data_IF_135070485163
#
_entry.id   IF_135070485163
#
_cell.length_a   1.000
_cell.length_b   1.000
_cell.length_c   1.000
_cell.angle_alpha   90.00
_cell.angle_beta   90.00
_cell.angle_gamma   90.00
#
_symmetry.space_group_name_H-M   'P 1'
#
loop_
_entity.id
_entity.type
_entity.pdbx_description
1 polymer ?
#
# COMPACT_ATOMS: atom_id res chain seq x y z
N UNK A 1 3.28 4.30 16.98
CA UNK A 1 2.53 3.63 15.70
C UNK A 1 1.43 2.85 15.80
N UNK A 2 0.71 3.08 14.77
CA UNK A 2 -0.44 3.33 15.32
C UNK A 2 -0.37 1.10 14.57
N UNK A 3 -1.24 0.94 15.91
CA UNK A 3 -0.63 -0.85 16.04
C UNK A 3 -1.79 -1.55 15.34
N UNK A 4 -2.88 -1.31 14.46
CA UNK A 4 -3.15 -2.39 13.58
C UNK A 4 -3.24 -1.16 12.22
N UNK A 5 -2.59 -1.43 11.61
CA UNK A 5 -2.19 -0.74 10.23
C UNK A 5 -1.47 -1.61 9.57
N UNK A 6 -1.40 -1.81 8.41
CA UNK A 6 -1.09 -2.49 7.37
C UNK A 6 -0.80 -1.55 5.99
N UNK A 7 0.28 -1.33 5.19
CA UNK A 7 0.23 -1.01 3.84
C UNK A 7 0.79 -1.81 3.36
N UNK A 8 0.65 -1.46 1.48
CA UNK A 8 1.13 -2.08 0.55
C UNK A 8 1.96 -1.09 -0.24
N UNK A 9 2.81 -1.85 -0.88
CA UNK A 9 4.29 -1.13 -2.00
C UNK A 9 4.43 -2.79 -2.79
N UNK A 10 4.95 -2.07 -4.57
CA UNK A 10 4.94 -2.90 -4.83
C UNK A 10 5.64 -2.59 -6.46
N UNK A 11 6.03 -3.70 -7.04
CA UNK A 11 6.70 -3.26 -8.33
C UNK A 11 5.45 -2.76 -9.23
N UNK A 12 5.55 -2.65 -10.28
CA UNK A 12 4.57 -1.54 -11.25
C UNK A 12 4.14 -2.76 -12.24
N UNK A 13 5.18 -3.70 -12.76
CA UNK A 13 3.99 -4.37 -13.36
C UNK A 13 4.81 -5.99 -12.52
N UNK A 14 3.39 -7.16 -12.59
CA UNK A 14 3.36 -8.23 -12.42
C UNK A 14 3.08 -9.66 -12.99
N UNK A 15 3.88 -10.38 -12.96
CA UNK A 15 3.98 -11.75 -14.09
C UNK A 15 2.97 -12.34 -13.70
N UNK A 16 2.45 -12.61 -12.33
CA UNK A 16 1.58 -14.01 -12.11
C UNK A 16 0.75 -13.65 -11.51
N UNK A 17 -0.57 -12.69 -11.63
CA UNK A 17 -0.97 -11.69 -10.91
C UNK A 17 -2.07 -13.20 -9.81
N UNK A 18 -2.63 -14.11 -10.77
CA UNK A 18 -3.71 -14.90 -9.89
C UNK A 18 -3.29 -15.75 -9.13
N UNK A 19 -1.79 -16.96 -8.68
CA UNK A 19 -1.48 -16.91 -8.06
C UNK A 19 -0.81 -16.16 -6.70
N UNK A 20 -0.22 -15.11 -7.25
CA UNK A 20 -0.14 -14.10 -6.22
C UNK A 20 -1.14 -13.53 -5.54
N UNK A 21 -2.19 -13.16 -6.28
CA UNK A 21 -4.11 -12.90 -5.25
C UNK A 21 -4.27 -14.06 -4.34
N UNK A 22 -3.95 -15.30 -4.54
CA UNK A 22 -4.48 -16.22 -4.04
C UNK A 22 -3.21 -15.98 -2.75
N UNK A 23 -1.83 -16.28 -2.83
CA UNK A 23 -1.35 -16.15 -1.63
C UNK A 23 -1.14 -14.81 -0.83
N UNK A 24 -1.55 -13.49 -1.29
CA UNK A 24 -1.65 -12.42 -1.27
C UNK A 24 -3.31 -12.54 -0.44
N UNK A 25 -4.11 -12.97 -0.49
CA UNK A 25 -5.64 -12.68 0.25
C UNK A 25 -5.55 -13.40 1.29
N UNK A 26 -4.48 -14.93 1.59
CA UNK A 26 -4.44 -15.64 2.41
C UNK A 26 -3.42 -15.10 3.61
N UNK A 27 -2.60 -13.99 3.17
CA UNK A 27 -1.20 -13.24 4.24
C UNK A 27 -2.62 -11.87 4.65
N UNK A 28 -3.32 -11.54 3.70
CA UNK A 28 -4.05 -10.28 4.39
C UNK A 28 -5.30 -11.22 5.17
N UNK A 29 -6.01 -12.06 5.20
CA UNK A 29 -6.87 -12.54 6.10
C UNK A 29 -6.61 -12.99 7.47
N UNK A 30 -5.01 -13.71 7.29
CA UNK A 30 -4.17 -13.97 8.40
C UNK A 30 -3.96 -12.52 9.29
N UNK A 31 -3.75 -11.42 8.49
CA UNK A 31 -3.05 -10.09 9.28
C UNK A 31 -4.41 -9.54 10.12
N UNK A 32 -5.88 -9.78 9.48
CA UNK A 32 -7.16 -9.42 10.04
C UNK A 32 -7.34 -10.54 11.05
N UNK A 33 -7.55 -11.32 10.79
CA UNK A 33 -7.93 -12.08 12.01
C UNK A 33 -6.92 -12.55 12.95
N UNK A 34 -5.60 -12.81 13.05
CA UNK A 34 -4.20 -13.04 14.16
C UNK A 34 -4.11 -11.73 14.49
N UNK A 35 -3.52 -11.17 13.43
CA UNK A 35 -2.81 -10.03 14.07
C UNK A 35 -3.59 -8.30 14.10
N UNK A 36 -5.05 -8.71 13.90
CA UNK A 36 -5.89 -7.56 14.59
C UNK A 36 -6.16 -6.47 13.48
N UNK A 37 -5.25 -6.88 12.65
CA UNK A 37 -5.63 -5.45 11.21
C UNK A 37 -6.49 -4.91 10.99
N UNK A 38 -7.16 -3.34 10.94
CA UNK A 38 -8.05 -3.05 10.81
C UNK A 38 -7.98 -1.71 9.49
N UNK A 39 -6.98 -1.66 9.43
CA UNK A 39 -7.02 -0.61 8.47
C UNK A 39 -5.53 -0.80 7.38
N UNK A 40 -5.87 -0.62 6.11
CA UNK A 40 -4.79 -1.02 4.99
C UNK A 40 -4.30 0.74 4.53
N UNK A 41 -3.80 0.95 4.17
CA UNK A 41 -3.05 1.75 3.75
C UNK A 41 -2.55 1.65 2.31
N UNK A 42 -3.44 2.36 0.85
CA UNK A 42 -2.74 1.78 -0.15
C UNK A 42 -2.19 3.14 -0.76
N UNK A 43 -1.19 2.76 -1.78
CA UNK A 43 -0.37 3.60 -3.09
C UNK A 43 -1.27 3.81 -4.08
N UNK A 44 -0.45 3.81 -5.19
CA UNK A 44 -0.89 4.13 -6.35
C UNK A 44 0.42 3.96 -7.41
N UNK A 45 0.00 3.91 -8.97
CA UNK A 45 1.11 3.86 -9.54
C UNK A 45 1.70 2.18 -9.20
N UNK A 46 1.09 1.32 -9.22
CA UNK A 46 1.46 -0.22 -9.61
C UNK A 46 -0.03 -0.76 -9.61
N UNK A 47 0.52 -2.37 -10.72
CA UNK A 47 -0.12 -3.31 -10.54
C UNK A 47 -0.35 -3.90 -9.25
N UNK A 48 0.40 -3.81 -8.53
CA UNK A 48 0.55 -4.38 -6.99
C UNK A 48 -0.91 -3.89 -6.04
N UNK A 49 -0.31 -2.65 -6.23
CA UNK A 49 -1.65 -1.52 -5.44
C UNK A 49 -2.95 -1.98 -6.11
N UNK A 50 -3.03 -1.91 -7.85
CA UNK A 50 -4.81 -2.46 -7.66
C UNK A 50 -5.02 -3.49 -7.24
N UNK A 51 -4.05 -4.86 -7.10
CA UNK A 51 -4.20 -6.04 -6.87
C UNK A 51 -4.51 -6.14 -5.26
N UNK A 52 -3.51 -5.76 -4.47
CA UNK A 52 -4.29 -5.62 -3.60
C UNK A 52 -5.38 -4.49 -2.71
N UNK A 53 -5.72 -3.56 -3.63
CA UNK A 53 -6.94 -2.78 -2.83
C UNK A 53 -8.40 -3.96 -3.40
N UNK A 54 -8.08 -4.60 -4.89
CA UNK A 54 -9.10 -5.76 -5.44
C UNK A 54 -9.08 -6.83 -4.45
N UNK A 55 -7.88 -7.39 -4.05
CA UNK A 55 -8.09 -8.18 -2.72
C UNK A 55 -8.71 -8.06 -1.72
N UNK A 56 -8.61 -6.88 -0.67
CA UNK A 56 -8.77 -6.36 0.15
C UNK A 56 -10.58 -5.70 0.03
N UNK A 57 -11.03 -5.32 -0.65
CA UNK A 57 -12.24 -5.22 -1.14
C UNK A 57 -12.99 -6.09 -1.39
N UNK A 58 -12.64 -7.35 -1.63
CA UNK A 58 -13.35 -8.74 -1.68
C UNK A 58 -13.32 -9.35 -0.16
N UNK A 59 -12.23 -8.97 0.74
CA UNK A 59 -12.32 -9.28 1.88
C UNK A 59 -12.95 -8.59 2.60
N UNK A 60 -13.41 -7.25 2.65
CA UNK A 60 -14.10 -6.49 3.13
C UNK A 60 -15.54 -6.99 3.32
N UNK A 61 -15.89 -7.40 1.82
CA UNK A 61 -17.26 -8.19 2.14
C UNK A 61 -17.81 -9.25 3.54
N UNK A 62 -16.68 -10.30 3.62
CA UNK A 62 -16.16 -10.88 4.91
C UNK A 62 -16.52 -10.23 6.17
N UNK A 63 -15.04 -9.24 6.13
CA UNK A 63 -15.14 -8.39 7.39
C UNK A 63 -15.15 -6.72 7.33
N UNK A 64 -16.62 -6.44 7.33
CA UNK A 64 -16.92 -5.57 6.98
C UNK A 64 -16.04 -4.09 7.96
N UNK A 65 -15.64 -4.07 8.72
CA UNK A 65 -14.75 -3.32 9.73
C UNK A 65 -13.84 -3.21 9.68
N UNK A 66 -12.79 -3.85 8.61
CA UNK A 66 -11.72 -3.26 7.66
C UNK A 66 -11.52 -2.24 7.11
N UNK A 67 -10.81 -0.89 6.86
CA UNK A 67 -10.34 0.12 6.35
C UNK A 67 -10.22 0.47 5.52
N UNK A 68 -9.99 0.73 4.39
CA UNK A 68 -9.34 0.96 2.95
C UNK A 68 -9.15 2.07 2.84
N UNK A 69 -7.61 3.41 3.16
CA UNK A 69 -7.30 4.29 3.11
C UNK A 69 -6.49 4.91 2.45
N UNK A 70 -6.80 5.43 1.06
CA UNK A 70 -5.66 5.91 0.14
C UNK A 70 -5.35 6.95 0.28
N UNK A 71 -3.79 6.91 0.63
CA UNK A 71 -3.03 7.98 0.67
C UNK A 71 -1.98 8.59 -0.37
N UNK A 72 -2.83 9.91 -0.84
CA UNK A 72 -2.43 10.74 -1.90
C UNK A 72 -0.73 10.57 -1.96
N UNK A 73 -0.79 10.74 -3.35
CA UNK A 73 1.02 11.71 -3.38
C UNK A 73 0.75 12.34 -5.00
N UNK A 74 -0.15 12.55 -5.62
CA UNK A 74 -0.59 13.77 -6.48
C UNK A 74 -1.73 14.37 -5.22
N UNK A 75 -2.15 15.90 -6.35
CA UNK A 75 -3.06 16.67 -5.22
C UNK A 75 -3.80 16.85 -4.10
N UNK A 76 -2.76 18.00 -3.98
CA UNK A 76 -2.47 18.09 -2.33
C UNK A 76 -3.84 18.71 -1.66
N UNK A 77 -4.26 19.33 -2.51
CA UNK A 77 -5.26 19.59 -2.63
C UNK A 77 -6.55 19.01 -3.66
N UNK A 78 -7.87 18.82 -2.92
CA UNK A 78 -8.80 18.19 -3.80
C UNK A 78 -10.31 18.70 -3.36
N UNK A 79 -10.97 18.99 -4.75
CA UNK A 79 -12.48 19.71 -4.00
C UNK A 79 -13.15 18.29 -3.74
N UNK A 80 -14.77 19.00 -3.36
CA UNK A 80 -15.78 17.49 -2.51
C UNK A 80 -16.14 16.82 -3.26
N UNK A 81 -15.99 17.23 -5.18
CA UNK A 81 -15.94 15.87 -6.05
C UNK A 81 -15.77 14.56 -5.88
N UNK A 82 -14.20 15.09 -5.96
CA UNK A 82 -13.19 14.59 -6.22
C UNK A 82 -12.82 13.37 -4.92
N UNK A 83 -12.68 14.07 -3.83
CA UNK A 83 -12.77 13.52 -2.57
C UNK A 83 -14.73 12.65 -2.63
N UNK A 84 -15.51 12.49 -3.11
CA UNK A 84 -16.71 11.91 -2.91
C UNK A 84 -16.64 10.55 -4.28
N UNK A 85 -15.71 11.16 -5.66
CA UNK A 85 -15.12 9.69 -6.19
C UNK A 85 -14.29 8.97 -5.83
N UNK A 86 -13.12 9.02 -4.78
CA UNK A 86 -12.43 8.73 -3.91
C UNK A 86 -13.09 7.50 -3.14
N UNK A 87 -14.22 8.22 -2.46
CA UNK A 87 -15.07 7.32 -1.20
C UNK A 87 -15.72 6.43 -1.72
N UNK A 88 -15.77 6.54 -2.94
CA UNK A 88 -16.57 4.71 -3.46
C UNK A 88 -15.34 3.88 -3.44
N UNK A 89 -14.29 4.06 -3.38
CA UNK A 89 -13.52 3.02 -3.26
C UNK A 89 -12.58 2.79 -1.98
N UNK A 90 -12.88 4.16 -1.02
CA UNK A 90 -12.09 3.95 0.09
C UNK A 90 -13.06 4.33 1.02
N UNK A 91 -12.56 4.38 2.29
CA UNK A 91 -12.94 4.68 3.47
C UNK A 91 -12.92 6.11 4.27
N UNK A 92 -11.16 6.34 3.38
CA UNK A 92 -10.77 7.30 3.53
C UNK A 92 -9.43 8.18 2.67
N UNK A 93 -9.24 9.10 2.80
CA UNK A 93 -7.73 9.34 1.55
C UNK A 93 -7.39 10.55 2.37
N UNK A 94 -6.15 11.08 2.50
CA UNK A 94 -5.32 12.29 2.75
C UNK A 94 -3.85 12.34 1.86
N UNK A 95 -3.71 13.41 2.36
CA UNK A 95 -2.19 13.80 1.65
C UNK A 95 -1.60 13.98 2.93
N UNK A 96 0.04 13.54 2.89
CA UNK A 96 0.41 13.62 3.96
C UNK A 96 1.07 14.83 3.93
N UNK A 97 1.22 15.96 4.62
CA UNK A 97 1.30 17.28 4.55
C UNK A 97 3.18 17.21 4.51
N UNK A 98 3.78 16.42 5.33
CA UNK A 98 5.61 16.65 5.23
C UNK A 98 5.81 16.26 3.79
N UNK A 99 4.81 15.84 2.86
CA UNK A 99 5.56 15.71 0.94
C UNK A 99 5.15 16.72 0.10
N UNK A 100 4.55 17.72 0.90
CA UNK A 100 4.18 19.18 0.01
C UNK A 100 5.57 19.45 -0.55
N UNK A 101 5.79 20.08 -1.64
CA UNK A 101 7.12 20.35 -2.73
C UNK A 101 8.23 19.31 -2.46
N UNK A 102 7.83 18.30 -2.17
CA UNK A 102 8.79 17.37 -2.67
C UNK A 102 9.20 16.46 -3.99
N UNK A 103 8.63 17.35 -4.83
CA UNK A 103 9.10 16.82 -6.19
C UNK A 103 9.09 15.88 -7.08
N UNK A 104 10.33 15.57 -7.67
CA UNK A 104 10.75 14.38 -7.63
C UNK A 104 10.56 13.16 -6.98
N UNK A 105 10.54 13.46 -5.97
CA UNK A 105 11.11 12.50 -4.29
C UNK A 105 8.83 11.94 -3.63
N UNK A 106 8.85 12.59 -4.50
CA UNK A 106 7.01 12.55 -3.48
C UNK A 106 6.77 11.06 -3.75
N UNK A 107 6.48 10.41 -4.77
CA UNK A 107 6.10 8.96 -4.43
C UNK A 107 7.12 8.19 -3.32
N UNK A 108 8.45 8.38 -3.28
CA UNK A 108 9.18 7.89 -2.30
C UNK A 108 9.03 8.52 -0.56
N UNK A 109 8.57 9.45 -0.85
CA UNK A 109 7.64 9.87 0.64
C UNK A 109 6.54 9.20 1.13
N UNK A 110 5.56 9.37 -0.18
CA UNK A 110 4.55 8.79 0.41
C UNK A 110 4.68 7.57 0.81
N UNK A 111 5.63 6.45 0.09
CA UNK A 111 6.11 4.93 0.51
C UNK A 111 6.07 4.96 2.16
N UNK A 112 7.14 6.34 2.46
CA UNK A 112 8.17 6.08 4.19
C UNK A 112 6.72 6.91 5.03
N UNK A 113 5.69 7.88 4.79
CA UNK A 113 4.41 7.99 5.17
C UNK A 113 3.92 6.78 5.48
N UNK A 114 3.61 5.71 4.42
CA UNK A 114 2.53 4.96 4.66
C UNK A 114 3.28 3.29 5.80
N UNK A 115 4.80 3.64 5.30
CA UNK A 115 5.43 2.24 6.34
C UNK A 115 5.48 2.93 7.46
N UNK A 116 5.95 4.21 7.99
CA UNK A 116 5.73 5.20 9.17
C UNK A 116 4.43 4.78 10.13
N UNK A 117 3.39 4.40 9.22
CA UNK A 117 2.12 4.62 10.15
C UNK A 117 1.63 3.17 10.40
N UNK A 118 2.24 2.53 9.34
CA UNK A 118 1.64 0.55 9.75
C UNK A 118 2.84 -0.21 10.46
N UNK A 119 1.99 -1.03 11.11
CA UNK A 119 3.24 -2.28 11.77
C UNK A 119 3.58 -3.30 11.02
N UNK A 120 2.61 -3.51 9.95
CA UNK A 120 2.74 -4.64 8.96
C UNK A 120 3.15 -3.99 7.90
N UNK A 121 4.25 -4.41 6.12
CA UNK A 121 4.67 -4.00 5.33
C UNK A 121 3.77 -5.37 4.25
N UNK A 122 3.34 -5.38 3.78
CA UNK A 122 2.69 -6.61 2.64
C UNK A 122 3.32 -6.12 1.26
N UNK A 123 4.51 -6.51 1.03
CA UNK A 123 5.06 -5.95 -0.52
C UNK A 123 5.62 -7.15 -1.56
N UNK A 124 5.20 -6.57 -2.67
CA UNK A 124 5.80 -7.65 -3.89
C UNK A 124 7.01 -6.87 -4.12
N UNK A 125 8.31 -7.94 -4.17
CA UNK A 125 9.64 -7.15 -4.79
C UNK A 125 10.41 -8.71 -4.95
N UNK A 126 10.32 -8.63 -6.53
CA UNK A 126 11.10 -9.54 -6.94
C UNK A 126 12.93 -8.96 -7.23
N UNK A 127 13.94 -9.68 -6.79
CA UNK A 127 15.09 -9.17 -7.58
C UNK A 127 15.43 -9.33 -9.26
N UNK A 128 14.66 -9.87 -9.83
CA UNK A 128 14.02 -10.56 -10.98
C UNK A 128 13.91 -9.45 -11.92
N UNK A 129 12.96 -8.53 -11.48
CA UNK A 129 12.50 -7.13 -11.82
C UNK A 129 13.57 -6.56 -12.03
N UNK A 130 13.81 -5.75 -13.44
CA UNK A 130 14.53 -4.75 -13.92
C UNK A 130 13.69 -3.41 -14.26
N UNK A 131 13.49 -2.48 -13.57
CA UNK A 131 13.33 -1.23 -14.01
C UNK A 131 13.76 -0.51 -14.63
N UNK A 132 12.72 -0.32 -15.72
CA UNK A 132 13.85 0.71 -17.16
C UNK A 132 15.16 2.01 -16.90
N UNK A 133 14.88 1.96 -15.68
CA UNK A 133 15.53 3.26 -15.01
C UNK A 133 16.71 2.88 -14.00
N UNK A 134 16.90 1.85 -13.87
CA UNK A 134 18.19 1.21 -13.00
C UNK A 134 17.56 1.14 -11.44
N UNK A 135 16.79 2.42 -11.34
CA UNK A 135 16.02 2.45 -9.64
C UNK A 135 15.07 1.89 -9.29
N UNK A 136 14.72 1.12 -8.80
CA UNK A 136 13.33 0.18 -7.95
C UNK A 136 13.09 0.93 -7.12
N UNK A 137 12.21 2.03 -7.16
CA UNK A 137 11.12 2.63 -6.01
C UNK A 137 10.27 1.89 -4.53
N UNK A 138 10.42 0.62 -5.41
CA UNK A 138 9.99 -0.86 -4.22
C UNK A 138 11.08 -1.42 -3.37
N UNK A 139 12.05 -0.95 -3.76
CA UNK A 139 13.56 -1.57 -3.32
C UNK A 139 14.14 -0.47 -2.46
N UNK A 140 13.75 1.08 -2.38
CA UNK A 140 13.98 2.08 -1.81
C UNK A 140 12.98 1.75 -0.94
N UNK A 141 11.24 1.38 -1.34
CA UNK A 141 10.49 1.29 0.07
C UNK A 141 11.11 0.32 0.62
N UNK A 142 11.75 -0.57 0.38
CA UNK A 142 11.58 -2.01 1.16
C UNK A 142 12.49 -2.09 2.14
N UNK A 143 13.50 -1.42 1.61
CA UNK A 143 15.48 -1.18 2.78
C UNK A 143 14.64 -0.42 3.78
N UNK A 144 13.95 1.06 3.03
CA UNK A 144 13.37 1.92 4.21
C UNK A 144 12.54 1.04 5.38
N UNK A 145 11.42 0.43 4.78
CA UNK A 145 10.66 -0.57 5.95
C UNK A 145 11.72 -1.23 6.96
N UNK A 146 12.79 -1.91 6.22
CA UNK A 146 13.48 -2.83 7.32
C UNK A 146 14.19 -1.83 8.29
N UNK A 147 14.57 -0.51 7.73
CA UNK A 147 15.02 0.52 8.47
C UNK A 147 14.49 0.76 9.31
N UNK A 148 13.34 0.67 9.40
CA UNK A 148 12.39 1.25 10.51
C UNK A 148 11.61 0.31 11.63
N UNK A 149 12.81 -1.24 11.43
CA UNK A 149 12.29 -2.13 11.98
C UNK A 149 10.83 -2.57 11.88
N UNK A 150 10.49 -2.86 10.70
CA UNK A 150 8.80 -3.03 10.53
C UNK A 150 8.29 -4.64 10.22
N UNK A 151 7.76 -5.12 10.08
CA UNK A 151 6.91 -6.45 10.21
C UNK A 151 6.68 -6.65 8.68
N UNK A 152 7.78 -6.98 7.91
CA UNK A 152 8.37 -6.95 6.35
C UNK A 152 7.19 -8.38 6.25
N UNK A 153 6.84 -8.59 5.28
CA UNK A 153 5.82 -9.51 4.85
C UNK A 153 6.67 -9.79 2.66
N UNK A 154 7.17 -10.20 2.41
CA UNK A 154 7.68 -10.57 0.40
C UNK A 154 6.73 -11.52 0.48
N UNK A 155 5.65 -11.30 -0.61
CA UNK A 155 4.61 -12.21 -1.38
C UNK A 155 5.41 -12.25 -2.88
N UNK A 156 6.64 -11.80 -3.08
CA UNK A 156 7.32 -12.62 -4.61
C UNK A 156 7.05 -14.10 -4.38
#
# INVERSE_FOLDING_TARGET
MKENVCCFFGHREIPEANELKKKLRGVIENLIVCEKIDTFLFGSKSQFDALCLETVTELKQKYPHIKRIYVRAEYPYINDSYKSYLLKSYEDTYYPQNIIGAGRAVYVKRNHEMINRSRFCVVYYSEKYSPKNGRSGTKIALDYAVKQNKRVINIA
#
